data_IF_780159733855
#
_entry.id   IF_780159733855
#
_cell.length_a   1.000
_cell.length_b   1.000
_cell.length_c   1.000
_cell.angle_alpha   90.00
_cell.angle_beta   90.00
_cell.angle_gamma   90.00
#
_symmetry.space_group_name_H-M   'P 1'
#
loop_
_entity.id
_entity.type
_entity.pdbx_description
1 polymer ?
#
# COMPACT_ATOMS: atom_id res chain seq x y z
N UNK A 1 18.47 0.62 13.94
CA UNK A 1 16.57 1.02 13.74
C UNK A 1 16.50 0.45 12.54
N UNK A 2 15.40 -0.71 12.33
CA UNK A 2 15.06 -0.79 10.60
C UNK A 2 13.94 0.28 10.43
N UNK A 3 14.11 0.90 9.49
CA UNK A 3 13.51 1.72 8.79
C UNK A 3 12.38 1.11 8.55
N UNK A 4 10.93 1.45 8.76
CA UNK A 4 9.39 1.11 8.72
C UNK A 4 8.74 1.39 8.57
N UNK A 5 7.44 1.10 7.14
CA UNK A 5 6.87 2.17 6.69
C UNK A 5 5.28 1.48 6.86
N UNK A 6 4.39 2.70 7.81
CA UNK A 6 2.90 1.11 7.23
C UNK A 6 1.92 2.33 6.80
N UNK A 7 1.31 1.35 5.99
CA UNK A 7 0.05 2.23 5.05
C UNK A 7 -0.59 1.44 5.00
N UNK A 8 -1.87 1.87 5.59
CA UNK A 8 -3.52 1.19 5.76
C UNK A 8 -4.53 1.92 4.40
N UNK A 9 -4.77 1.53 3.56
CA UNK A 9 -6.10 2.08 3.02
C UNK A 9 -6.99 1.08 3.12
N UNK A 10 -8.42 2.16 3.52
CA UNK A 10 -9.20 1.01 3.45
C UNK A 10 -10.43 1.17 2.23
N UNK A 11 -10.33 -0.25 2.07
CA UNK A 11 -11.29 -0.65 1.03
C UNK A 11 -12.79 -0.30 0.99
N UNK A 12 -13.61 0.32 -0.01
CA UNK A 12 -14.63 0.73 -0.25
C UNK A 12 -15.22 -0.10 0.23
N UNK A 13 -16.65 -0.48 0.79
CA UNK A 13 -17.64 -1.18 1.09
C UNK A 13 -18.95 -0.63 1.10
N UNK A 14 -19.96 -1.73 0.59
CA UNK A 14 -21.48 -1.38 0.79
C UNK A 14 -21.76 -1.33 2.03
N UNK A 15 -22.81 -0.20 2.10
CA UNK A 15 -23.36 -0.66 3.60
C UNK A 15 -23.87 -1.61 4.35
N UNK A 16 -24.35 -2.44 3.18
CA UNK A 16 -25.01 -3.89 3.51
C UNK A 16 -23.53 -4.54 4.29
N UNK A 17 -22.36 -4.69 3.63
CA UNK A 17 -21.06 -5.64 3.78
C UNK A 17 -20.62 -4.80 5.17
N UNK A 18 -20.77 -3.74 5.59
CA UNK A 18 -19.68 -3.76 7.05
C UNK A 18 -20.12 -4.24 7.94
N UNK A 19 -19.28 -4.12 8.75
CA UNK A 19 -19.50 -5.12 9.98
C UNK A 19 -19.75 -3.86 10.80
N UNK A 20 -21.21 -3.88 10.92
CA UNK A 20 -22.30 -2.96 11.95
C UNK A 20 -21.31 -2.96 13.74
N UNK A 21 -20.86 -4.35 14.41
CA UNK A 21 -20.79 -4.31 15.63
C UNK A 21 -19.57 -5.12 15.59
N UNK A 22 -18.62 -4.31 16.97
CA UNK A 22 -17.46 -5.08 16.85
C UNK A 22 -16.01 -5.21 16.09
N UNK A 23 -16.18 -4.79 14.91
CA UNK A 23 -14.56 -5.23 14.02
C UNK A 23 -14.33 -3.76 14.95
N UNK A 24 -12.74 -4.76 15.14
CA UNK A 24 -11.45 -4.17 15.33
C UNK A 24 -10.90 -2.88 14.65
N UNK A 25 -10.84 -2.01 15.23
CA UNK A 25 -10.39 -0.44 14.38
C UNK A 25 -9.23 -1.25 13.63
N UNK A 26 -9.31 -0.55 12.06
CA UNK A 26 -7.86 -0.89 11.67
C UNK A 26 -6.86 -0.14 11.52
N UNK A 27 -7.15 1.29 12.61
CA UNK A 27 -6.23 2.23 12.41
C UNK A 27 -5.10 1.59 13.75
N UNK A 28 -5.66 0.55 14.45
CA UNK A 28 -4.36 -0.31 15.29
C UNK A 28 -3.24 -0.80 14.27
N UNK A 29 -3.58 -1.62 12.83
CA UNK A 29 -2.97 -2.43 12.20
C UNK A 29 -1.75 -1.61 11.84
N UNK A 30 -1.66 -0.22 11.23
CA UNK A 30 -0.26 0.13 11.02
C UNK A 30 1.05 0.87 12.48
N UNK A 31 0.11 0.98 13.43
CA UNK A 31 0.52 1.46 14.67
C UNK A 31 1.66 0.64 15.62
N UNK A 32 0.07 -1.09 15.11
CA UNK A 32 1.24 -2.12 15.90
C UNK A 32 2.55 -2.71 15.10
N UNK A 33 2.29 -2.33 13.81
CA UNK A 33 3.60 -2.87 13.05
C UNK A 33 4.57 -2.06 13.10
N UNK A 34 4.22 -0.88 13.55
CA UNK A 34 5.57 0.46 13.30
C UNK A 34 6.16 -0.08 14.87
N UNK A 35 5.30 0.07 16.60
CA UNK A 35 6.06 -0.38 17.55
C UNK A 35 6.65 -1.63 17.97
N UNK A 36 5.84 -2.28 17.15
CA UNK A 36 6.10 -4.00 17.49
C UNK A 36 7.58 -4.37 17.39
N UNK A 37 7.99 -3.43 16.21
CA UNK A 37 9.53 -3.66 15.52
C UNK A 37 9.76 -5.25 14.70
N UNK A 38 8.38 -5.87 14.71
CA UNK A 38 8.48 -7.49 14.11
C UNK A 38 9.15 -7.13 12.26
N UNK A 39 9.48 -8.68 11.92
CA UNK A 39 9.40 -8.43 10.74
C UNK A 39 8.51 -8.46 9.31
N UNK A 40 8.20 -8.10 8.53
CA UNK A 40 7.17 -8.69 8.02
C UNK A 40 6.46 -10.23 7.93
N UNK A 41 7.51 -10.59 7.59
CA UNK A 41 7.43 -12.19 7.87
C UNK A 41 6.62 -12.78 8.86
N UNK A 42 7.29 -12.19 10.31
CA UNK A 42 6.39 -12.45 11.51
C UNK A 42 4.84 -11.85 11.78
N UNK A 43 4.63 -10.28 11.39
CA UNK A 43 3.80 -9.39 11.52
C UNK A 43 2.35 -9.85 10.24
N UNK A 44 3.08 -9.94 9.05
CA UNK A 44 2.04 -10.42 8.35
C UNK A 44 0.97 -11.89 8.30
N UNK A 45 1.41 -12.97 8.67
CA UNK A 45 0.85 -14.26 8.98
C UNK A 45 0.00 -13.99 10.39
N UNK A 46 0.33 -13.36 10.98
CA UNK A 46 -0.85 -12.91 12.29
C UNK A 46 -1.63 -12.55 12.00
N UNK A 47 -1.38 -11.11 11.17
CA UNK A 47 -2.73 -9.79 10.90
C UNK A 47 -3.73 -10.92 9.71
N UNK A 48 -3.05 -12.18 8.85
CA UNK A 48 -3.67 -12.69 8.02
C UNK A 48 -4.50 -13.49 8.78
N UNK A 49 -3.93 -13.87 9.88
CA UNK A 49 -4.63 -14.93 10.77
C UNK A 49 -6.16 -14.31 11.14
N UNK A 50 -6.08 -13.12 11.54
CA UNK A 50 -6.54 -12.41 12.32
C UNK A 50 -7.94 -10.99 11.36
N UNK A 51 -7.79 -11.14 10.51
CA UNK A 51 -7.63 -10.43 8.84
C UNK A 51 -9.31 -10.33 9.28
N UNK A 52 -10.32 -11.04 9.26
CA UNK A 52 -11.79 -11.52 9.32
C UNK A 52 -12.45 -10.29 10.52
N UNK A 53 -11.48 -10.05 11.93
CA UNK A 53 -11.79 -9.37 12.85
C UNK A 53 -11.78 -7.66 12.33
N UNK A 54 -11.27 -7.59 11.39
CA UNK A 54 -11.80 -6.20 10.73
C UNK A 54 -12.59 -5.95 9.86
N UNK A 55 -13.09 -5.10 9.11
CA UNK A 55 -13.45 -4.43 7.96
C UNK A 55 -12.49 -4.31 6.63
N UNK A 56 -13.15 -4.09 5.65
CA UNK A 56 -12.31 -4.10 4.15
C UNK A 56 -10.95 -3.17 4.28
N UNK A 57 -10.07 -3.68 4.24
CA UNK A 57 -8.48 -3.43 4.34
C UNK A 57 -7.78 -3.56 3.26
N UNK A 58 -6.74 -2.67 3.18
CA UNK A 58 -5.17 -3.28 2.62
C UNK A 58 -4.36 -2.42 3.31
N UNK A 59 -3.47 -3.09 3.10
CA UNK A 59 -2.04 -2.96 4.55
C UNK A 59 -0.85 -2.73 3.50
N UNK A 60 0.06 -2.37 3.92
CA UNK A 60 1.07 -2.23 2.88
C UNK A 60 2.31 -1.98 4.28
N UNK A 61 2.86 -3.05 4.40
CA UNK A 61 4.14 -3.12 5.07
C UNK A 61 5.37 -3.00 4.23
N UNK A 62 6.30 -1.62 4.33
CA UNK A 62 7.58 -1.72 3.92
C UNK A 62 9.02 -1.87 5.09
N UNK A 63 9.68 -2.64 4.67
CA UNK A 63 10.85 -2.69 5.51
C UNK A 63 12.45 -2.51 4.95
N UNK A 64 13.27 -1.94 5.56
CA UNK A 64 14.69 -1.46 4.93
C UNK A 64 15.50 -2.96 5.28
N UNK A 65 16.30 -3.86 4.38
CA UNK A 65 16.52 -4.51 4.20
C UNK A 65 18.41 -3.94 4.90
N UNK A 66 19.11 -5.38 5.24
CA UNK A 66 20.99 -5.13 4.82
C UNK A 66 21.14 -4.14 4.04
N UNK A 67 20.53 -4.03 3.01
CA UNK A 67 21.13 -3.62 1.66
C UNK A 67 20.98 -1.89 1.82
N UNK A 68 19.88 -1.61 2.52
CA UNK A 68 19.23 -0.07 2.77
C UNK A 68 18.04 0.14 2.15
N UNK A 69 17.56 -1.26 1.15
CA UNK A 69 16.75 -0.50 0.32
C UNK A 69 15.35 -1.49 1.63
N UNK A 70 14.28 -0.67 0.34
CA UNK A 70 13.18 -1.53 1.42
C UNK A 70 12.40 -2.59 0.53
N UNK A 71 12.07 -3.72 1.41
CA UNK A 71 11.29 -4.67 0.57
C UNK A 71 9.56 -4.26 1.06
N UNK A 72 8.58 -5.03 0.25
CA UNK A 72 7.33 -5.02 -0.11
C UNK A 72 7.01 -5.75 0.66
N UNK A 73 6.00 -6.20 1.66
CA UNK A 73 4.78 -6.94 1.68
C UNK A 73 3.28 -6.40 1.86
N UNK A 74 2.20 -7.00 1.42
CA UNK A 74 0.72 -6.50 1.68
C UNK A 74 0.05 -7.55 1.95
N UNK A 75 -1.33 -7.41 2.54
CA UNK A 75 -2.30 -7.77 2.73
C UNK A 75 -3.59 -7.25 2.29
N UNK A 76 -4.26 -7.81 1.78
CA UNK A 76 -5.50 -7.45 1.39
C UNK A 76 -6.51 -8.54 2.06
N UNK A 77 -7.81 -8.04 2.77
CA UNK A 77 -8.63 -8.59 3.44
C UNK A 77 -10.01 -9.25 2.79
N UNK A 78 -10.35 -8.47 1.36
CA UNK A 78 -11.49 -8.12 0.87
C UNK A 78 -11.23 -8.18 -0.47
N UNK A 79 -12.42 -9.00 -1.45
CA UNK A 79 -12.46 -8.66 -2.68
C UNK A 79 -11.38 -9.48 -3.50
N UNK A 80 -10.82 -10.44 -2.92
CA UNK A 80 -9.80 -11.59 -2.64
C UNK A 80 -10.30 -12.83 -2.25
N UNK A 81 -9.77 -13.71 -3.35
CA UNK A 81 -10.01 -15.73 -3.12
C UNK A 81 -9.26 -16.18 -1.95
N UNK A 82 -8.33 -15.43 -1.70
CA UNK A 82 -7.57 -16.06 -0.36
C UNK A 82 -7.05 -15.04 0.00
N UNK A 83 -7.01 -14.53 1.39
CA UNK A 83 -6.41 -14.09 2.71
C UNK A 83 -5.06 -14.11 2.86
N UNK A 84 -3.92 -13.71 1.91
CA UNK A 84 -2.54 -14.03 2.31
C UNK A 84 -1.65 -12.95 1.85
N UNK A 85 -0.61 -12.88 2.98
CA UNK A 85 0.73 -11.84 2.76
C UNK A 85 1.22 -12.29 1.54
N UNK A 86 1.60 -10.93 0.31
CA UNK A 86 2.14 -11.16 -0.84
C UNK A 86 3.51 -10.27 -0.99
N UNK A 87 4.34 -10.82 -0.94
CA UNK A 87 5.48 -9.93 -1.47
C UNK A 87 5.62 -9.58 -2.52
N UNK A 88 6.00 -8.46 -2.70
CA UNK A 88 6.26 -7.30 -4.19
C UNK A 88 7.92 -7.32 -4.45
N UNK A 89 8.36 -8.35 -5.55
CA UNK A 89 9.22 -7.37 -6.35
C UNK A 89 9.48 -6.35 -6.42
N UNK A 90 10.93 -5.62 -6.92
CA UNK A 90 11.56 -4.58 -7.45
C UNK A 90 10.39 -4.19 -8.40
N UNK A 91 9.83 -2.67 -8.68
CA UNK A 91 9.44 -2.25 -10.37
C UNK A 91 8.56 -1.18 -9.21
N UNK A 92 7.50 -0.29 -10.25
CA UNK A 92 6.09 0.58 -9.96
C UNK A 92 4.95 -0.28 -9.67
N UNK A 93 4.39 0.08 -8.31
CA UNK A 93 3.07 -0.02 -7.78
C UNK A 93 2.43 1.29 -7.53
N UNK A 94 1.33 1.21 -7.39
CA UNK A 94 0.18 1.98 -7.42
C UNK A 94 -0.82 1.47 -6.67
N UNK A 95 -1.31 1.89 -5.43
CA UNK A 95 -2.03 1.23 -4.46
C UNK A 95 -3.37 2.21 -4.28
N UNK A 96 -4.42 1.94 -4.23
CA UNK A 96 -5.99 1.98 -4.25
C UNK A 96 -6.92 1.63 -2.93
N UNK A 97 -8.21 2.05 -2.57
CA UNK A 97 -9.03 1.48 -1.72
C UNK A 97 -9.62 0.39 -2.64
N UNK A 98 -9.13 -0.89 -2.73
CA UNK A 98 -9.21 -1.87 -4.02
C UNK A 98 -8.08 -2.93 -4.36
N UNK A 99 -8.39 -4.33 -4.51
CA UNK A 99 -7.28 -5.29 -4.32
C UNK A 99 -6.18 -4.92 -5.41
N UNK A 100 -4.78 -4.95 -5.31
CA UNK A 100 -4.13 -4.82 -6.35
C UNK A 100 -4.52 -5.39 -7.82
N UNK A 101 -5.45 -6.75 -8.03
CA UNK A 101 -5.49 -7.41 -8.93
C UNK A 101 -7.02 -6.84 -9.59
N UNK A 102 -7.34 -5.91 -8.79
CA UNK A 102 -8.64 -5.18 -9.36
C UNK A 102 -8.67 -3.70 -9.15
N UNK A 103 -7.54 -2.94 -9.48
CA UNK A 103 -7.42 -1.97 -9.46
C UNK A 103 -8.55 -0.90 -10.11
N UNK A 104 -8.67 0.42 -9.46
CA UNK A 104 -9.91 1.46 -10.19
C UNK A 104 -8.55 2.10 -10.80
N UNK A 105 -9.89 2.21 -12.21
CA UNK A 105 -9.14 2.79 -13.52
C UNK A 105 -7.89 3.97 -13.17
N UNK A 106 -8.49 4.97 -11.86
CA UNK A 106 -7.71 5.89 -11.41
C UNK A 106 -6.25 5.54 -11.13
N UNK A 107 -6.14 3.90 -10.29
CA UNK A 107 -4.81 3.52 -9.84
C UNK A 107 -4.07 3.30 -11.38
N UNK A 108 -4.73 2.99 -12.78
CA UNK A 108 -4.13 2.29 -13.70
C UNK A 108 -3.30 3.32 -14.70
N UNK A 109 -4.35 4.54 -14.65
CA UNK A 109 -4.08 5.65 -15.33
C UNK A 109 -3.13 6.81 -14.67
N UNK A 110 -2.98 6.73 -13.20
CA UNK A 110 -2.00 7.36 -12.43
C UNK A 110 -0.72 6.44 -12.66
N UNK A 111 -0.81 5.42 -12.70
CA UNK A 111 0.27 4.85 -13.05
C UNK A 111 1.12 4.78 -14.02
N UNK A 112 0.06 5.13 -15.04
CA UNK A 112 0.98 5.69 -16.87
C UNK A 112 1.52 6.95 -17.09
N UNK A 113 0.94 7.65 -15.95
CA UNK A 113 1.64 9.18 -15.59
C UNK A 113 2.79 9.37 -14.70
N UNK A 114 2.78 8.61 -13.68
CA UNK A 114 3.84 8.36 -13.28
C UNK A 114 4.93 7.69 -13.64
N UNK A 115 4.82 6.26 -14.47
CA UNK A 115 5.64 5.42 -15.52
C UNK A 115 6.79 6.19 -16.39
N UNK A 116 5.51 7.31 -16.83
CA UNK A 116 6.11 8.47 -18.30
C UNK A 116 7.02 9.16 -17.51
N UNK A 117 6.65 9.89 -16.47
CA UNK A 117 7.18 10.86 -15.79
C UNK A 117 8.73 10.18 -15.78
N UNK A 118 9.32 8.88 -14.78
CA UNK A 118 9.98 8.71 -14.55
C UNK A 118 10.87 8.03 -15.25
N UNK A 119 10.57 7.67 -16.40
CA UNK A 119 10.93 7.27 -18.19
C UNK A 119 11.79 8.72 -18.53
N UNK A 120 10.74 10.09 -18.07
CA UNK A 120 11.61 10.77 -18.73
C UNK A 120 12.68 11.79 -17.99
N UNK A 121 13.53 11.33 -16.45
CA UNK A 121 13.75 11.89 -15.60
C UNK A 121 15.57 11.47 -16.59
N UNK A 122 16.39 12.65 -16.05
CA UNK A 122 17.60 12.09 -16.90
C UNK A 122 18.79 12.34 -15.29
N UNK A 123 19.97 11.63 -15.84
CA UNK A 123 20.68 12.19 -14.63
C UNK A 123 21.08 13.35 -13.85
N UNK A 124 20.58 14.28 -14.53
CA UNK A 124 21.08 15.78 -14.49
C UNK A 124 19.41 16.86 -13.63
N UNK A 125 18.29 15.41 -14.12
CA UNK A 125 17.41 15.81 -13.15
C UNK A 125 17.54 16.60 -11.45
N UNK A 126 17.25 18.17 -11.50
CA UNK A 126 17.28 18.45 -10.11
C UNK A 126 15.76 17.78 -9.19
N UNK A 127 16.58 17.37 -7.94
CA UNK A 127 15.64 17.56 -6.88
C UNK A 127 14.49 18.36 -6.96
N UNK A 128 14.33 19.62 -7.26
CA UNK A 128 13.69 20.21 -7.04
C UNK A 128 12.78 20.61 -8.60
N UNK A 129 12.86 19.91 -9.67
CA UNK A 129 12.42 19.57 -10.70
C UNK A 129 11.76 18.50 -10.46
N UNK A 130 12.44 17.10 -9.81
CA UNK A 130 11.87 16.31 -9.88
C UNK A 130 10.31 15.88 -8.89
N UNK A 131 10.89 17.12 -7.72
CA UNK A 131 9.50 17.16 -6.46
C UNK A 131 8.13 17.79 -7.49
N UNK A 132 8.95 18.89 -8.32
CA UNK A 132 7.72 19.55 -8.90
C UNK A 132 7.09 19.06 -9.89
N UNK A 133 7.69 18.12 -10.84
CA UNK A 133 6.76 17.02 -11.40
C UNK A 133 6.01 16.33 -10.95
N UNK A 134 6.62 15.46 -9.75
CA UNK A 134 5.65 14.64 -9.00
C UNK A 134 4.31 15.34 -8.55
N UNK A 135 4.54 17.07 -7.97
CA UNK A 135 3.53 17.32 -7.42
C UNK A 135 2.22 18.05 -8.90
N UNK A 136 2.85 18.03 -10.17
CA UNK A 136 1.86 18.26 -11.14
C UNK A 136 0.97 16.73 -11.22
N UNK A 137 1.65 15.28 -11.09
CA UNK A 137 1.06 14.43 -11.19
C UNK A 137 -0.05 13.96 -9.90
N UNK A 138 0.18 14.82 -8.83
CA UNK A 138 -0.23 14.83 -7.54
C UNK A 138 -1.75 15.50 -7.88
N UNK A 139 -1.53 16.43 -8.75
CA UNK A 139 -2.65 17.74 -8.74
C UNK A 139 -3.15 17.34 -10.20
N UNK A 140 -3.27 16.30 -10.65
CA UNK A 140 -4.19 16.29 -12.09
C UNK A 140 -5.16 15.45 -11.53
N UNK A 141 -6.32 16.44 -12.40
CA UNK A 141 -7.56 16.50 -12.61
C UNK A 141 -8.02 16.02 -13.92
N UNK A 142 -6.96 14.79 -14.49
CA UNK A 142 -7.53 14.72 -15.48
C UNK A 142 -8.32 13.21 -15.63
N UNK A 143 -8.93 13.09 -15.75
CA UNK A 143 -10.43 11.98 -15.66
C UNK A 143 -9.92 10.72 -16.54
#
# INVERSE_FOLDING_TARGET
MVGSVGILLSITQSPSAKKLQHGRSRGGIAKEFLESGRSCEDFFPELSSKADLFNGFQFLGLQRNKENLYEMTSLTNMLVDKVEPRKWPAGTYVWGNSPPDKPFRKVVEGRKIFEKYIASLTPDTSVNDLITGLMKIAADETE
#
